data_IF_162148595775
#
_entry.id   IF_162148595775
#
_cell.length_a   1.000
_cell.length_b   1.000
_cell.length_c   1.000
_cell.angle_alpha   90.00
_cell.angle_beta   90.00
_cell.angle_gamma   90.00
#
_symmetry.space_group_name_H-M   'P 1'
#
loop_
_entity.id
_entity.type
_entity.pdbx_description
1 polymer ?
#
# COMPACT_ATOMS: atom_id res chain seq x y z
N UNK A 1 -7.30 -0.20 -18.49
CA UNK A 1 -7.95 -1.95 -18.80
C UNK A 1 -6.98 -2.77 -18.80
N UNK A 2 -8.00 -3.37 -17.96
CA UNK A 2 -7.96 -4.79 -16.98
C UNK A 2 -7.61 -5.83 -18.56
N UNK A 3 -6.83 -6.60 -18.92
CA UNK A 3 -6.40 -7.36 -19.94
C UNK A 3 -7.86 -8.11 -20.75
N UNK A 4 -8.41 -7.56 -21.42
CA UNK A 4 -9.61 -8.26 -22.17
C UNK A 4 -8.70 -9.15 -22.21
N UNK A 5 -9.66 -10.29 -21.68
CA UNK A 5 -10.30 -11.53 -22.35
C UNK A 5 -10.84 -12.18 -23.74
N UNK A 6 -9.31 -11.83 -24.64
CA UNK A 6 -9.95 -12.35 -25.82
C UNK A 6 -10.31 -13.56 -25.96
N UNK A 7 -11.98 -13.83 -26.57
CA UNK A 7 -12.26 -14.86 -26.96
C UNK A 7 -11.97 -15.71 -28.46
N UNK A 8 -11.06 -16.57 -28.19
CA UNK A 8 -10.86 -17.29 -28.96
C UNK A 8 -10.25 -18.66 -28.57
N UNK A 9 -10.49 -19.85 -28.32
CA UNK A 9 -10.57 -21.10 -29.10
C UNK A 9 -9.77 -21.52 -29.16
N UNK A 10 -8.74 -21.56 -28.31
CA UNK A 10 -6.95 -23.11 -28.14
C UNK A 10 -7.11 -23.05 -26.92
N UNK A 11 -7.52 -24.45 -26.44
CA UNK A 11 -7.45 -25.23 -25.44
C UNK A 11 -6.10 -25.73 -25.52
N UNK A 12 -4.55 -25.20 -25.56
CA UNK A 12 -3.39 -25.68 -25.75
C UNK A 12 -3.16 -26.30 -23.87
N UNK A 13 -2.18 -27.22 -24.14
CA UNK A 13 -2.27 -27.89 -22.48
C UNK A 13 -1.93 -26.13 -21.82
N UNK A 14 -2.54 -26.72 -20.26
CA UNK A 14 -2.63 -25.49 -18.93
C UNK A 14 -1.09 -25.65 -19.03
N UNK A 15 -0.09 -24.93 -19.12
CA UNK A 15 1.16 -25.04 -19.10
C UNK A 15 1.24 -25.02 -17.39
N UNK A 16 1.71 -25.47 -16.75
CA UNK A 16 2.05 -25.25 -15.37
C UNK A 16 2.73 -23.85 -15.28
N UNK A 17 2.00 -23.38 -14.69
CA UNK A 17 2.27 -21.96 -14.15
C UNK A 17 3.59 -21.59 -13.44
N UNK A 18 4.62 -21.58 -14.60
CA UNK A 18 6.16 -20.97 -14.27
C UNK A 18 6.22 -20.03 -14.25
N UNK A 19 6.12 -19.27 -12.82
CA UNK A 19 6.26 -18.17 -12.22
C UNK A 19 5.23 -17.43 -10.97
N UNK A 20 5.41 -18.47 -10.06
CA UNK A 20 4.59 -18.05 -8.73
C UNK A 20 5.72 -18.39 -7.91
N UNK A 21 5.92 -16.65 -7.36
CA UNK A 21 6.80 -16.91 -5.88
C UNK A 21 5.92 -17.38 -4.70
N UNK A 22 6.81 -18.06 -3.82
CA UNK A 22 6.49 -18.26 -2.34
C UNK A 22 4.91 -17.66 -2.30
N UNK A 23 3.64 -18.26 -1.39
CA UNK A 23 2.48 -18.49 -1.42
C UNK A 23 1.83 -17.96 -2.66
N UNK A 24 2.44 -18.59 -3.92
CA UNK A 24 0.91 -18.75 -4.90
C UNK A 24 0.94 -17.38 -5.76
N UNK A 25 1.64 -16.22 -5.58
CA UNK A 25 1.84 -15.32 -6.09
C UNK A 25 2.20 -14.71 -7.79
N UNK A 26 1.48 -14.24 -8.75
CA UNK A 26 1.96 -14.05 -9.77
C UNK A 26 2.80 -13.00 -10.03
N UNK A 27 4.08 -13.19 -10.55
CA UNK A 27 5.28 -11.73 -10.67
C UNK A 27 4.13 -10.60 -11.57
N UNK A 28 3.87 -9.53 -11.11
CA UNK A 28 3.41 -8.59 -11.66
C UNK A 28 4.09 -7.34 -11.77
N UNK A 29 4.73 -7.10 -13.10
CA UNK A 29 5.30 -6.09 -13.60
C UNK A 29 4.64 -4.86 -14.19
N UNK A 30 3.28 -5.11 -13.82
CA UNK A 30 2.42 -3.64 -13.91
C UNK A 30 3.35 -2.25 -14.09
N UNK A 31 3.06 -1.37 -14.44
CA UNK A 31 3.52 -0.21 -14.26
C UNK A 31 2.60 0.62 -13.45
N UNK A 32 1.50 0.37 -12.22
CA UNK A 32 1.26 1.09 -11.23
C UNK A 32 -0.76 0.72 -11.20
N UNK A 33 -1.40 0.25 -10.26
CA UNK A 33 -0.56 0.13 -9.28
C UNK A 33 0.56 -1.29 -8.65
N UNK A 34 0.88 -1.14 -8.01
CA UNK A 34 2.48 -2.02 -8.54
C UNK A 34 2.24 -3.49 -7.37
N UNK A 35 3.45 -4.22 -7.23
CA UNK A 35 3.02 -5.17 -6.06
C UNK A 35 3.72 -4.93 -4.86
N UNK A 36 2.82 -5.21 -3.22
CA UNK A 36 3.26 -5.03 -2.18
C UNK A 36 4.24 -6.28 -1.68
N UNK A 37 5.02 -5.73 -0.92
CA UNK A 37 5.94 -6.57 -0.41
C UNK A 37 5.04 -7.42 0.73
N UNK A 38 5.07 -9.28 0.83
CA UNK A 38 4.22 -10.02 0.91
C UNK A 38 3.97 -9.82 2.58
N UNK A 39 5.35 -9.48 3.33
CA UNK A 39 5.37 -9.12 5.07
C UNK A 39 4.30 -7.89 5.35
N UNK A 40 4.44 -7.29 4.43
CA UNK A 40 3.32 -6.07 4.68
C UNK A 40 1.55 -6.17 4.66
N UNK A 41 1.21 -7.43 3.47
CA UNK A 41 0.09 -7.71 2.83
C UNK A 41 0.04 -8.55 4.38
N UNK A 42 0.65 -9.25 5.10
CA UNK A 42 0.37 -10.50 5.87
C UNK A 42 0.36 -9.45 7.55
N UNK A 43 0.93 -8.31 7.48
CA UNK A 43 0.62 -7.66 8.81
C UNK A 43 -0.77 -6.80 8.61
N UNK A 44 -1.03 -6.08 7.57
CA UNK A 44 -1.84 -5.49 7.12
C UNK A 44 -3.34 -6.71 7.93
N UNK A 45 -3.29 -7.89 7.02
CA UNK A 45 -4.49 -9.00 6.84
C UNK A 45 -4.37 -9.23 8.16
N UNK A 46 -3.95 -9.42 9.53
CA UNK A 46 -3.18 -9.40 10.56
C UNK A 46 -4.14 -8.41 11.39
N UNK A 47 -3.90 -7.18 10.70
CA UNK A 47 -4.55 -6.22 12.00
C UNK A 47 -6.39 -5.38 11.49
N UNK A 48 -6.57 -6.25 9.77
CA UNK A 48 -7.58 -5.92 9.66
C UNK A 48 -8.99 -6.28 10.57
N UNK A 49 -8.90 -7.35 11.51
CA UNK A 49 -10.06 -7.46 12.82
C UNK A 49 -9.91 -6.35 13.93
N UNK A 50 -8.44 -6.02 14.45
CA UNK A 50 -8.62 -5.97 15.71
C UNK A 50 -7.21 -4.90 15.55
N UNK A 51 -6.76 -3.65 15.08
CA UNK A 51 -5.57 -2.96 15.21
C UNK A 51 -5.05 -2.54 16.23
N UNK A 52 -3.78 -2.87 16.56
CA UNK A 52 -3.41 -2.46 18.13
C UNK A 52 -3.90 -3.23 19.25
N UNK A 53 -4.51 -4.45 19.14
CA UNK A 53 -5.52 -4.29 20.19
C UNK A 53 -6.45 -3.41 20.73
N UNK A 54 -7.31 -2.69 19.83
CA UNK A 54 -8.10 -1.48 20.03
C UNK A 54 -9.35 -1.72 20.08
N UNK A 55 -9.79 -2.77 19.76
CA UNK A 55 -11.02 -3.52 19.81
C UNK A 55 -11.76 -3.32 18.49
N UNK A 56 -11.06 -2.25 17.69
CA UNK A 56 -11.57 -2.08 16.19
C UNK A 56 -10.72 -2.06 15.20
N UNK A 57 -11.05 -2.98 14.32
CA UNK A 57 -10.79 -3.37 12.61
C UNK A 57 -9.77 -1.80 12.35
N UNK A 58 -8.93 -2.14 11.49
CA UNK A 58 -7.96 -1.49 10.57
C UNK A 58 -9.23 -0.51 9.95
N UNK A 59 -10.31 -1.26 9.41
CA UNK A 59 -10.95 -0.22 8.40
C UNK A 59 -12.40 0.42 9.15
N UNK A 60 -12.06 0.01 10.70
CA UNK A 60 -13.49 0.23 11.27
C UNK A 60 -13.68 1.61 12.32
N UNK A 61 -11.70 1.91 12.58
CA UNK A 61 -11.31 2.80 13.20
C UNK A 61 -11.37 4.74 12.71
N UNK A 62 -12.05 4.87 13.76
CA UNK A 62 -12.38 6.25 13.68
C UNK A 62 -10.56 7.15 12.87
N UNK A 63 -11.13 8.27 12.06
CA UNK A 63 -9.71 8.88 11.75
C UNK A 63 -9.75 9.95 12.66
N UNK A 64 -10.11 9.91 13.49
CA UNK A 64 -10.28 11.18 14.66
C UNK A 64 -9.82 10.46 16.11
N UNK A 65 -9.84 9.28 15.96
CA UNK A 65 -9.51 8.59 17.27
C UNK A 65 -7.51 8.23 17.75
N UNK A 66 -7.01 8.22 18.65
CA UNK A 66 -6.00 8.33 18.76
C UNK A 66 -4.61 7.06 18.33
N UNK A 67 -5.84 6.17 18.30
CA UNK A 67 -4.78 4.75 17.47
C UNK A 67 -4.67 4.94 16.06
N UNK A 68 -5.99 6.11 15.74
CA UNK A 68 -5.29 6.36 14.14
C UNK A 68 -4.38 7.20 14.18
N UNK A 69 -4.71 7.94 14.77
CA UNK A 69 -3.61 9.73 14.78
C UNK A 69 -2.30 8.88 14.77
N UNK A 70 -2.10 8.11 15.54
CA UNK A 70 -0.58 7.62 16.22
C UNK A 70 0.07 6.49 15.03
N UNK A 71 -0.85 5.72 13.90
CA UNK A 71 -0.66 5.19 12.95
C UNK A 71 -0.10 6.12 12.33
N UNK A 72 -0.87 7.50 11.70
CA UNK A 72 -0.75 8.74 10.76
C UNK A 72 1.15 9.21 11.05
N UNK A 73 1.08 10.04 12.50
CA UNK A 73 2.29 10.14 12.76
C UNK A 73 3.35 9.30 12.53
N UNK A 74 3.02 8.36 12.79
CA UNK A 74 4.29 7.16 12.47
C UNK A 74 4.58 6.77 11.35
N UNK A 75 3.76 6.62 10.28
CA UNK A 75 3.92 6.82 8.63
C UNK A 75 4.37 8.50 8.61
N UNK A 76 3.93 9.52 8.71
CA UNK A 76 4.71 10.51 8.30
C UNK A 76 6.49 10.72 8.91
N UNK A 77 6.26 10.05 9.91
CA UNK A 77 8.07 10.49 10.55
C UNK A 77 8.85 9.51 10.03
N UNK A 78 7.91 8.39 9.17
CA UNK A 78 8.64 7.54 8.27
C UNK A 78 9.30 7.48 7.45
N UNK A 79 8.57 8.34 6.42
CA UNK A 79 7.98 9.05 5.28
C UNK A 79 9.34 10.15 4.97
N UNK A 80 9.27 11.18 6.45
CA UNK A 80 10.54 12.02 6.58
C UNK A 80 11.42 11.84 6.65
N UNK A 81 11.62 10.73 7.43
CA UNK A 81 13.24 9.81 7.59
C UNK A 81 14.13 9.43 6.56
N UNK A 82 12.79 8.37 5.73
CA UNK A 82 13.63 8.18 4.27
C UNK A 82 13.73 9.12 3.28
N UNK A 83 12.86 10.33 2.89
CA UNK A 83 13.50 11.86 2.27
C UNK A 83 14.20 12.48 2.45
N UNK A 84 15.03 12.19 3.93
CA UNK A 84 15.35 13.25 4.67
C UNK A 84 15.17 14.40 4.75
N UNK A 85 13.26 14.60 5.00
CA UNK A 85 12.75 16.13 5.04
C UNK A 85 13.09 16.89 6.25
N UNK A 86 13.41 17.78 5.96
CA UNK A 86 13.57 18.73 7.42
C UNK A 86 12.63 19.05 8.30
N UNK A 87 12.86 19.31 9.57
CA UNK A 87 11.52 19.75 10.20
C UNK A 87 11.04 20.78 10.12
N UNK A 88 11.40 22.22 9.73
CA UNK A 88 11.07 23.03 9.15
C UNK A 88 10.24 23.07 8.36
N UNK A 89 9.65 21.75 7.31
CA UNK A 89 8.65 21.33 6.38
C UNK A 89 7.15 21.14 6.92
N UNK A 90 6.78 21.65 6.76
CA UNK A 90 5.15 21.36 7.52
C UNK A 90 4.05 21.08 6.07
N UNK A 91 3.82 19.91 5.93
CA UNK A 91 2.89 19.81 4.47
C UNK A 91 2.06 18.61 4.71
N UNK A 92 1.04 18.75 4.67
CA UNK A 92 -0.26 17.59 4.91
C UNK A 92 0.62 16.63 3.79
N UNK A 93 0.23 15.05 4.81
CA UNK A 93 0.30 13.82 3.42
C UNK A 93 -0.75 13.72 2.73
N UNK A 94 -0.81 14.20 1.25
CA UNK A 94 -1.97 13.66 0.90
C UNK A 94 -2.54 12.45 0.34
N UNK A 95 -3.66 12.37 0.27
CA UNK A 95 -4.77 10.97 -0.18
C UNK A 95 -3.77 10.81 -1.75
N UNK A 96 -3.21 9.86 -1.79
CA UNK A 96 -2.88 9.56 -3.46
C UNK A 96 -1.53 9.54 -4.00
N UNK A 97 -0.61 9.63 -2.80
CA UNK A 97 0.37 9.55 -3.28
C UNK A 97 1.63 10.37 -4.04
N UNK A 98 1.13 11.66 -4.34
CA UNK A 98 1.84 12.75 -4.77
C UNK A 98 2.02 13.13 -3.75
N UNK A 99 3.66 13.25 -3.35
CA UNK A 99 4.11 13.99 -2.52
C UNK A 99 4.62 15.10 -3.32
N UNK A 100 5.03 15.64 -4.82
CA UNK A 100 5.49 16.37 -5.35
C UNK A 100 4.94 17.71 -5.61
N UNK A 101 3.81 17.40 -4.86
CA UNK A 101 2.59 18.87 -4.28
C UNK A 101 3.05 19.37 -3.19
N UNK A 102 3.52 18.72 -2.12
CA UNK A 102 4.13 19.67 -1.16
C UNK A 102 5.69 19.85 -1.31
N UNK A 103 6.39 19.45 -2.06
CA UNK A 103 7.91 20.09 -1.91
C UNK A 103 7.91 21.41 -3.13
N UNK A 104 6.91 21.66 -3.60
CA UNK A 104 7.10 23.03 -4.45
C UNK A 104 6.60 23.88 -3.71
N UNK A 105 5.72 24.28 -2.62
CA UNK A 105 5.63 25.83 -2.46
C UNK A 105 6.65 25.43 -0.31
N UNK A 106 7.56 26.26 -0.48
CA UNK A 106 8.45 26.62 0.59
C UNK A 106 8.85 28.19 -0.30
N UNK A 107 8.72 29.55 0.08
CA UNK A 107 9.32 30.19 -0.36
C UNK A 107 10.67 30.02 -1.08
#
# INVERSE_FOLDING_TARGET
MNPIVGSDGLKGPKRARRGVQPAGRIHNFGAGPAVLPLEVVEEVAAELPNLDESGFGLLEVSHRSPTFQSVIDSAEQRIRRVLSVPEDYKGPVPTGGRLDAVLHDCP
#
